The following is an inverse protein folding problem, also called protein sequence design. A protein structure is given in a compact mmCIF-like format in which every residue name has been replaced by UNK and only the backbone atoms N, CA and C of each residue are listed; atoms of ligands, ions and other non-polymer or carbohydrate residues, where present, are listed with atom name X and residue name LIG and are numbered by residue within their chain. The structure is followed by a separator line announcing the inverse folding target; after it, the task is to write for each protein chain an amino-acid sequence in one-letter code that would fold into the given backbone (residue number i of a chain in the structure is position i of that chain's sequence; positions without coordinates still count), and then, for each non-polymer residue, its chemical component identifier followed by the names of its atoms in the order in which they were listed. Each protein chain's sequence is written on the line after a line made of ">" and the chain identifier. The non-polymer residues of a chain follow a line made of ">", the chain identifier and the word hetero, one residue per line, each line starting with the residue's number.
data_IF_767544240208
#
_entry.id   IF_767544240208
#
_cell.length_a   1.000
_cell.length_b   1.000
_cell.length_c   1.000
_cell.angle_alpha   90.00
_cell.angle_beta   90.00
_cell.angle_gamma   90.00
#
_symmetry.space_group_name_H-M   'P 1'
#
loop_
_entity.id
_entity.type
_entity.pdbx_description
1 polymer ?
#
# COMPACT_ATOMS: atom_id res chain seq x y z
N UNK A 1 0.87 13.39 -0.16
CA UNK A 1 2.24 12.38 -0.13
C UNK A 1 3.41 13.53 -0.80
N UNK A 2 4.52 13.12 -0.85
CA UNK A 2 5.73 13.94 -1.16
C UNK A 2 6.62 12.83 -1.60
N UNK A 3 7.45 13.45 -2.89
CA UNK A 3 8.94 12.86 -3.14
C UNK A 3 8.36 11.75 -4.50
N UNK A 4 6.84 11.68 -4.54
CA UNK A 4 6.02 11.07 -5.56
C UNK A 4 4.98 11.84 -6.45
N UNK A 5 5.30 11.19 -7.89
CA UNK A 5 3.93 12.23 -8.84
C UNK A 5 2.53 11.76 -8.50
N UNK A 6 1.95 12.68 -8.71
CA UNK A 6 0.38 12.37 -8.53
C UNK A 6 0.01 12.48 -9.84
N UNK A 7 -1.58 11.63 -10.03
CA UNK A 7 -1.69 11.66 -10.99
C UNK A 7 -1.41 11.28 -12.51
N UNK A 8 -0.77 9.89 -12.55
CA UNK A 8 -0.06 9.47 -13.38
C UNK A 8 0.39 7.90 -12.51
N UNK A 9 0.55 6.74 -13.59
CA UNK A 9 0.61 5.73 -13.49
C UNK A 9 2.53 5.50 -13.09
N UNK A 10 2.54 4.56 -11.76
CA UNK A 10 3.63 4.29 -10.98
C UNK A 10 4.26 2.99 -11.34
N UNK A 11 5.27 2.83 -11.81
CA UNK A 11 5.70 1.43 -11.58
C UNK A 11 7.13 1.52 -10.67
N UNK A 12 6.73 1.08 -9.51
CA UNK A 12 7.57 0.58 -8.38
C UNK A 12 8.97 0.86 -8.68
N UNK A 13 9.80 -0.05 -9.83
CA UNK A 13 11.14 -0.19 -9.54
C UNK A 13 11.80 1.44 -10.39
N UNK A 14 10.64 2.15 -11.01
CA UNK A 14 10.98 3.51 -11.54
C UNK A 14 10.90 4.83 -10.71
N UNK A 15 9.76 4.22 -9.19
CA UNK A 15 10.34 5.16 -8.63
C UNK A 15 11.04 5.17 -7.38
N UNK A 16 11.39 3.89 -7.25
CA UNK A 16 12.94 3.85 -6.21
C UNK A 16 13.88 2.87 -7.02
N UNK A 17 14.80 3.08 -7.28
CA UNK A 17 16.38 1.99 -7.99
C UNK A 17 16.28 0.94 -7.05
N UNK A 18 16.62 -0.05 -7.40
CA UNK A 18 17.47 -0.79 -6.38
C UNK A 18 18.99 -0.65 -7.25
N UNK A 19 19.52 -0.75 -5.92
CA UNK A 19 20.87 -0.15 -6.54
C UNK A 19 21.85 -1.84 -5.53
N UNK A 20 23.12 -2.12 -6.57
CA UNK A 20 24.01 -3.15 -5.81
C UNK A 20 24.08 -3.06 -4.58
N UNK A 21 23.87 -4.13 -3.51
CA UNK A 21 24.50 -3.97 -1.60
C UNK A 21 24.13 -2.59 -1.13
N UNK A 22 22.58 -2.34 -1.56
CA UNK A 22 22.69 -1.23 -1.09
C UNK A 22 20.59 -1.19 -0.26
N UNK A 23 20.37 -0.78 0.38
CA UNK A 23 19.25 -0.11 1.14
C UNK A 23 18.94 1.43 0.75
N UNK A 24 17.98 1.56 0.19
CA UNK A 24 17.45 2.76 -0.38
C UNK A 24 16.06 3.16 0.45
N UNK A 25 16.11 3.94 0.86
CA UNK A 25 14.38 4.74 1.45
C UNK A 25 13.98 6.32 0.44
N UNK A 26 12.86 5.91 0.04
CA UNK A 26 12.04 7.73 -0.06
C UNK A 26 10.69 7.95 0.80
N UNK A 27 10.90 8.79 1.34
CA UNK A 27 9.93 9.27 1.98
C UNK A 27 8.80 9.90 1.44
N UNK A 28 7.21 9.36 1.75
CA UNK A 28 6.48 9.58 1.22
C UNK A 28 5.42 10.46 1.93
N UNK A 29 5.42 9.90 3.38
CA UNK A 29 4.30 11.00 4.21
C UNK A 29 5.41 11.05 5.28
N UNK A 30 5.29 12.26 5.89
CA UNK A 30 5.85 12.45 7.43
C UNK A 30 4.87 13.76 7.81
N UNK A 31 3.87 13.27 8.65
CA UNK A 31 3.57 13.64 9.80
C UNK A 31 3.58 13.60 11.21
N UNK A 32 3.01 13.90 12.33
CA UNK A 32 3.50 13.67 13.62
C UNK A 32 3.50 12.57 13.79
N UNK A 33 2.42 11.53 13.49
CA UNK A 33 2.06 9.95 13.85
C UNK A 33 2.01 9.16 12.63
N UNK A 34 2.40 9.37 11.86
CA UNK A 34 2.59 8.82 10.60
C UNK A 34 3.85 8.74 9.56
N UNK A 35 4.49 8.08 9.05
CA UNK A 35 5.66 8.51 8.32
C UNK A 35 5.41 6.91 6.88
N UNK A 36 5.08 6.96 6.24
CA UNK A 36 5.29 6.10 4.66
C UNK A 36 6.54 6.36 4.27
N UNK A 37 7.10 5.18 4.28
CA UNK A 37 8.77 5.07 2.78
C UNK A 37 8.15 4.25 2.39
N UNK A 38 8.78 4.41 1.07
CA UNK A 38 8.87 3.59 -0.31
C UNK A 38 10.61 3.00 -0.03
N UNK A 39 10.41 1.58 0.30
CA UNK A 39 11.85 1.07 0.62
C UNK A 39 12.27 0.02 -0.94
N UNK A 40 13.40 -0.02 -1.29
CA UNK A 40 14.43 -0.89 -2.00
C UNK A 40 15.35 -1.75 -1.40
N UNK A 41 15.39 -2.95 -1.28
CA UNK A 41 16.89 -3.53 -0.79
C UNK A 41 17.19 -4.63 -2.05
N UNK A 42 18.30 -4.48 -1.91
CA UNK A 42 19.39 -5.86 -3.04
C UNK A 42 19.07 -6.77 -2.13
N UNK A 43 19.60 -7.63 -3.18
CA UNK A 43 19.28 -9.19 -2.32
C UNK A 43 20.49 -9.35 -1.52
N UNK A 44 20.07 -10.04 -0.20
CA UNK A 44 21.20 -10.29 0.93
C UNK A 44 21.17 -9.32 1.27
N UNK A 45 20.70 -8.12 1.16
CA UNK A 45 21.17 -6.91 2.23
C UNK A 45 19.79 -6.56 3.61
N UNK A 46 19.96 -6.15 4.53
CA UNK A 46 19.40 -6.27 5.43
C UNK A 46 19.10 -4.60 6.16
N UNK A 47 18.09 -4.89 7.17
CA UNK A 47 18.10 -3.75 8.20
C UNK A 47 17.74 -4.29 9.59
N UNK A 48 19.04 -3.90 9.95
CA UNK A 48 19.43 -4.37 11.80
C UNK A 48 18.28 -4.24 12.57
N UNK A 49 18.25 -5.69 13.42
CA UNK A 49 16.90 -5.64 14.45
C UNK A 49 17.02 -4.22 14.94
N UNK A 50 15.79 -3.90 14.96
CA UNK A 50 15.46 -2.44 16.05
C UNK A 50 13.99 -2.35 16.88
N UNK A 51 14.08 -1.73 17.98
CA UNK A 51 12.76 -1.84 18.98
C UNK A 51 12.00 -0.43 17.95
N UNK A 52 10.56 -0.45 17.76
CA UNK A 52 10.29 0.75 17.25
C UNK A 52 9.20 1.22 18.13
N UNK A 53 9.17 2.29 18.38
CA UNK A 53 8.06 2.78 19.41
C UNK A 53 6.47 2.83 18.87
N UNK A 54 6.56 2.73 17.74
CA UNK A 54 5.03 2.71 16.80
C UNK A 54 4.72 1.14 16.02
N UNK A 55 3.36 1.16 15.76
CA UNK A 55 3.17 -0.26 15.14
C UNK A 55 4.44 0.29 13.40
N UNK A 56 4.41 -1.26 13.33
CA UNK A 56 5.17 -0.90 11.59
C UNK A 56 4.29 -1.52 10.88
N UNK A 57 3.94 -1.16 9.75
CA UNK A 57 2.77 -1.79 8.67
C UNK A 57 3.95 -2.19 7.56
N UNK A 58 4.28 -3.01 6.72
CA UNK A 58 4.67 -3.95 5.98
C UNK A 58 3.98 -4.21 4.62
N UNK A 59 4.24 -3.25 3.54
CA UNK A 59 3.38 -4.39 2.10
C UNK A 59 4.48 -4.28 1.50
N UNK A 60 4.50 -5.84 0.65
CA UNK A 60 5.60 -5.95 -0.35
C UNK A 60 4.90 -5.63 -1.76
N UNK A 61 5.69 -4.54 -2.44
CA UNK A 61 5.60 -4.59 -3.98
C UNK A 61 6.38 -5.68 -4.76
N UNK A 62 7.26 -5.77 -4.66
CA UNK A 62 7.94 -7.08 -5.29
C UNK A 62 9.13 -7.60 -4.36
N UNK A 63 9.46 -9.09 -4.56
CA UNK A 63 10.78 -9.46 -4.32
C UNK A 63 10.23 -10.51 -3.02
N UNK A 64 10.80 -10.67 -1.85
CA UNK A 64 10.84 -11.72 -0.89
C UNK A 64 11.63 -10.59 0.38
N UNK A 65 11.06 -10.66 1.11
CA UNK A 65 11.33 -10.21 2.60
C UNK A 65 11.00 -11.07 3.52
N UNK A 66 12.41 -11.41 4.65
CA UNK A 66 12.29 -11.89 5.71
C UNK A 66 12.17 -11.30 7.19
N UNK A 67 11.60 -11.61 7.75
CA UNK A 67 11.06 -10.89 9.09
C UNK A 67 11.37 -12.09 10.03
N UNK A 68 12.73 -12.40 10.78
CA UNK A 68 12.82 -13.09 11.93
C UNK A 68 12.67 -14.51 11.21
N UNK A 69 11.11 -15.14 11.38
CA UNK A 69 10.56 -16.79 11.05
C UNK A 69 10.12 -16.28 10.14
N UNK A 70 9.21 -14.97 10.03
CA UNK A 70 8.08 -14.79 9.04
C UNK A 70 8.83 -14.37 7.20
N UNK A 71 8.22 -15.09 6.23
CA UNK A 71 8.40 -14.52 5.20
C UNK A 71 7.24 -13.50 4.36
N UNK A 72 7.41 -12.42 4.06
CA UNK A 72 6.49 -11.44 3.05
C UNK A 72 6.53 -11.68 1.77
N UNK A 73 5.86 -12.16 0.84
CA UNK A 73 5.67 -12.11 -0.60
C UNK A 73 5.11 -11.15 -1.42
N UNK A 74 5.44 -10.75 -2.52
CA UNK A 74 4.29 -10.01 -3.16
C UNK A 74 2.95 -10.16 -2.86
N UNK A 75 2.16 -8.86 -2.55
CA UNK A 75 0.60 -8.83 -2.38
C UNK A 75 0.57 -8.88 -1.04
N UNK A 76 1.66 -9.48 -0.54
CA UNK A 76 0.91 -10.08 1.62
C UNK A 76 1.96 -8.82 2.24
N UNK A 77 0.85 -8.49 3.41
CA UNK A 77 1.07 -7.83 4.18
C UNK A 77 0.91 -7.94 5.84
N UNK A 78 2.13 -7.13 6.67
CA UNK A 78 2.10 -7.82 8.00
C UNK A 78 2.40 -6.50 8.80
N UNK A 79 1.17 -6.16 10.03
CA UNK A 79 1.40 -5.42 11.09
C UNK A 79 1.73 -6.21 12.09
N UNK A 80 3.33 -5.64 12.64
CA UNK A 80 4.34 -5.61 13.52
C UNK A 80 3.85 -4.65 14.65
N UNK A 81 3.77 -5.36 15.96
CA UNK A 81 3.72 -4.70 17.08
C UNK A 81 4.24 -3.78 17.57
N UNK A 82 4.41 -2.59 18.22
CA UNK A 82 5.30 -1.21 18.49
C UNK A 82 6.07 -2.24 19.72
N UNK A 83 7.36 -1.74 20.19
CA UNK A 83 8.42 -2.60 21.33
C UNK A 83 8.77 -3.76 20.91
N UNK A 84 9.02 -4.65 19.51
CA UNK A 84 8.47 -5.59 19.46
C UNK A 84 10.27 -5.62 18.84
N UNK A 85 11.17 -6.27 19.00
CA UNK A 85 12.97 -6.31 18.14
C UNK A 85 12.46 -7.43 16.61
N UNK A 86 12.94 -6.67 15.75
CA UNK A 86 12.78 -7.43 14.53
C UNK A 86 13.79 -6.28 13.33
N UNK A 87 14.33 -7.19 12.70
CA UNK A 87 15.03 -6.97 11.17
C UNK A 87 14.33 -7.48 10.08
N UNK A 88 14.98 -6.85 9.42
CA UNK A 88 14.60 -6.81 7.70
C UNK A 88 15.44 -7.84 6.93
N UNK A 89 15.37 -8.76 6.58
CA UNK A 89 16.41 -9.31 5.10
C UNK A 89 15.92 -9.19 3.54
N UNK A 90 16.30 -8.69 3.13
CA UNK A 90 15.90 -9.04 1.56
C UNK A 90 16.18 -10.36 1.19
N UNK A 91 15.68 -11.07 0.73
CA UNK A 91 15.99 -12.96 0.08
C UNK A 91 16.06 -12.83 -1.85
N UNK A 92 15.53 -11.49 -2.33
CA UNK A 92 15.27 -11.21 -3.53
C UNK A 92 15.42 -9.64 -3.89
N UNK A 93 15.97 -9.30 -4.78
CA UNK A 93 16.00 -7.52 -5.04
C UNK A 93 14.32 -7.05 -4.57
N UNK A 94 13.74 -6.77 -3.55
CA UNK A 94 12.90 -6.02 -2.78
C UNK A 94 12.34 -4.73 -3.06
N UNK A 95 11.37 -4.34 -3.33
CA UNK A 95 10.61 -3.09 -3.22
C UNK A 95 9.20 -3.15 -1.96
N UNK A 96 9.53 -2.00 -0.79
CA UNK A 96 7.82 -2.72 -0.23
C UNK A 96 7.42 -0.51 0.56
N UNK A 97 6.51 -1.03 0.90
CA UNK A 97 6.00 -0.03 1.80
C UNK A 97 6.19 -0.28 3.38
N UNK A 98 6.89 0.36 3.95
CA UNK A 98 7.05 0.59 5.52
C UNK A 98 6.18 1.76 6.28
N UNK A 99 5.27 1.21 7.10
CA UNK A 99 4.55 2.43 7.75
C UNK A 99 4.42 2.23 8.95
N UNK A 100 5.05 3.07 9.41
CA UNK A 100 4.86 3.72 10.93
C UNK A 100 3.52 4.56 11.36
N UNK A 101 3.15 4.13 11.96
CA UNK A 101 1.81 4.60 12.76
C UNK A 101 1.31 4.38 14.03
N UNK A 102 1.03 4.96 14.80
CA UNK A 102 0.21 4.63 16.31
C UNK A 102 -1.02 3.98 16.08
N UNK A 103 -1.45 3.01 16.55
CA UNK A 103 -2.95 2.43 16.46
C UNK A 103 -3.25 2.12 17.49
N UNK A 104 -4.56 2.32 17.90
CA UNK A 104 -5.62 1.44 19.32
C UNK A 104 -6.27 0.62 18.72
N UNK A 105 -6.38 -0.33 18.95
CA UNK A 105 -7.21 -1.69 18.86
C UNK A 105 -8.44 -1.75 17.72
N UNK A 106 -9.38 -0.63 18.23
CA UNK A 106 -10.56 -0.27 17.57
C UNK A 106 -10.22 0.68 16.26
N UNK A 107 -8.94 0.95 15.91
CA UNK A 107 -8.27 1.63 14.85
C UNK A 107 -8.14 0.52 13.78
N UNK A 108 -7.65 -0.75 14.11
CA UNK A 108 -7.78 -2.01 13.50
C UNK A 108 -8.53 -3.31 12.97
N UNK A 109 -9.04 -3.12 11.87
CA UNK A 109 -10.54 -3.51 11.37
C UNK A 109 -10.19 -4.83 11.26
N UNK A 110 -9.52 -5.57 9.83
CA UNK A 110 -9.54 -6.95 9.36
C UNK A 110 -7.96 -7.36 9.19
N UNK A 111 -7.17 -6.51 10.39
CA UNK A 111 -5.78 -7.32 10.45
C UNK A 111 -5.43 -7.64 11.75
N UNK A 112 -4.87 -8.25 12.13
CA UNK A 112 -4.04 -8.79 13.24
C UNK A 112 -2.74 -8.83 13.55
N UNK A 113 -2.08 -8.01 14.56
CA UNK A 113 -0.69 -7.87 14.93
C UNK A 113 0.13 -9.35 14.73
N UNK A 114 1.08 -9.11 14.12
CA UNK A 114 1.98 -10.35 13.74
C UNK A 114 1.83 -11.51 12.64
N UNK A 115 0.38 -11.21 12.05
CA UNK A 115 -0.02 -12.05 11.39
C UNK A 115 -0.25 -11.61 9.83
N UNK A 116 0.24 -12.20 8.87
CA UNK A 116 0.81 -11.76 7.45
C UNK A 116 -0.80 -12.04 6.78
N UNK A 117 -0.76 -11.36 5.85
CA UNK A 117 -2.41 -11.93 5.12
C UNK A 117 -1.72 -11.56 3.60
N UNK A 118 -2.25 -12.20 2.57
CA UNK A 118 -2.75 -11.86 1.19
C UNK A 118 -3.59 -11.69 1.02
N UNK A 119 -3.24 -10.32 0.16
CA UNK A 119 -4.27 -9.20 0.48
C UNK A 119 -5.05 -9.76 -0.84
N UNK A 120 -5.03 -10.42 -2.22
CA UNK A 120 -6.15 -10.81 -3.18
C UNK A 120 -6.73 -11.95 -2.27
N UNK A 121 -6.26 -12.41 -1.28
CA UNK A 121 -7.26 -13.42 -0.96
C UNK A 121 -8.14 -13.14 0.17
N UNK A 122 -8.23 -11.58 0.79
CA UNK A 122 -9.05 -11.21 1.90
C UNK A 122 -10.33 -10.84 1.40
N UNK A 123 -10.85 -10.54 0.18
CA UNK A 123 -11.69 -10.35 -0.43
C UNK A 123 -12.39 -10.62 -1.24
N UNK A 124 -13.68 -11.35 -1.46
CA UNK A 124 -14.07 -12.04 -2.72
C UNK A 124 -14.91 -11.05 -3.31
N UNK A 125 -14.88 -11.02 -4.60
CA UNK A 125 -15.68 -10.91 -5.86
C UNK A 125 -17.49 -11.11 -5.16
N UNK A 126 -17.79 -9.68 -5.31
CA UNK A 126 -19.22 -10.11 -5.42
C UNK A 126 -19.75 -9.85 -7.00
N UNK A 127 -20.63 -10.31 -7.56
CA UNK A 127 -21.28 -10.12 -8.81
C UNK A 127 -21.92 -9.33 -8.88
N UNK A 128 -21.82 -8.54 -10.16
CA UNK A 128 -22.56 -7.41 -10.31
C UNK A 128 -22.23 -6.05 -9.52
N UNK A 129 -21.10 -6.23 -8.30
CA UNK A 129 -20.96 -5.37 -7.48
C UNK A 129 -19.37 -4.84 -7.15
N UNK A 130 -19.26 -4.39 -6.08
CA UNK A 130 -18.17 -3.91 -5.13
C UNK A 130 -18.28 -4.36 -3.67
N UNK A 131 -17.09 -5.11 -3.23
CA UNK A 131 -17.17 -5.47 -2.18
C UNK A 131 -15.61 -4.50 -1.83
N UNK A 132 -15.76 -4.23 0.03
CA UNK A 132 -14.82 -3.49 0.45
C UNK A 132 -14.04 -3.94 1.71
N UNK A 133 -13.28 -4.07 2.36
CA UNK A 133 -13.14 -3.69 3.78
C UNK A 133 -12.05 -2.71 4.44
N UNK A 134 -12.35 -2.59 5.29
CA UNK A 134 -11.09 -1.77 5.85
C UNK A 134 -10.27 -2.60 6.52
N UNK A 135 -8.94 -2.19 6.43
CA UNK A 135 -7.79 -3.06 7.65
C UNK A 135 -6.93 -1.98 8.50
N UNK A 136 -7.04 -1.20 8.29
CA UNK A 136 -6.68 0.54 9.23
C UNK A 136 -7.98 1.41 9.41
N UNK A 137 -8.66 2.02 10.23
CA UNK A 137 -9.67 2.99 9.94
C UNK A 137 -8.91 3.88 11.48
N UNK A 138 -8.03 5.15 10.80
CA UNK A 138 -7.45 6.06 12.19
C UNK A 138 -8.31 7.76 10.73
N UNK A 139 -8.48 8.67 12.12
CA UNK A 139 -9.03 10.03 10.87
C UNK A 139 -7.86 10.43 10.11
N UNK A 140 -6.28 10.59 10.40
CA UNK A 140 -5.86 10.90 9.17
C UNK A 140 -4.89 9.58 8.35
N UNK A 141 -5.39 7.95 8.38
CA UNK A 141 -4.53 7.32 8.00
C UNK A 141 -5.76 6.29 7.65
N UNK A 142 -5.95 5.87 6.40
CA UNK A 142 -7.07 4.84 6.17
C UNK A 142 -6.25 3.51 4.95
N UNK A 143 -6.58 2.42 5.31
CA UNK A 143 -6.62 1.45 4.77
C UNK A 143 -6.71 0.36 4.04
N UNK A 144 -7.42 0.56 2.77
CA UNK A 144 -9.02 -0.09 2.25
C UNK A 144 -8.13 -1.26 1.38
N UNK A 145 -9.22 -2.47 1.32
CA UNK A 145 -8.80 -3.65 0.38
C UNK A 145 -10.28 -3.35 -0.81
N UNK A 146 -10.06 -3.31 -1.72
CA UNK A 146 -11.24 -3.29 -2.55
C UNK A 146 -11.70 -4.25 -3.97
N UNK A 147 -12.59 -4.99 -3.67
CA UNK A 147 -12.87 -5.67 -4.76
C UNK A 147 -13.97 -5.11 -5.94
N UNK A 148 -13.68 -4.94 -7.45
CA UNK A 148 -15.19 -4.86 -8.17
C UNK A 148 -15.27 -5.77 -9.30
N UNK A 149 -15.92 -6.41 -9.57
CA UNK A 149 -16.94 -7.02 -10.68
C UNK A 149 -16.58 -6.26 -11.94
N UNK A 150 -16.39 -6.99 -13.11
CA UNK A 150 -16.19 -6.40 -14.51
C UNK A 150 -17.07 -5.52 -14.79
N UNK A 151 -17.16 -4.26 -14.94
CA UNK A 151 -17.89 -3.27 -15.74
C UNK A 151 -18.15 -2.52 -14.09
N UNK A 152 -17.73 -2.62 -12.75
CA UNK A 152 -18.33 -1.43 -11.84
C UNK A 152 -17.40 -1.15 -11.74
N UNK A 153 -17.98 0.46 -10.69
CA UNK A 153 -16.85 1.39 -10.62
C UNK A 153 -17.70 1.81 -9.59
N UNK A 154 -16.74 3.08 -8.74
CA UNK A 154 -17.11 4.03 -7.83
C UNK A 154 -17.33 5.42 -8.86
N UNK A 155 -18.61 6.13 -8.40
CA UNK A 155 -18.99 7.41 -8.92
C UNK A 155 -17.36 8.61 -8.33
N UNK A 156 -17.51 9.57 -9.34
CA UNK A 156 -16.87 10.42 -9.40
C UNK A 156 -17.14 11.07 -8.10
N UNK A 157 -16.10 11.53 -7.26
CA UNK A 157 -15.91 11.78 -5.90
C UNK A 157 -14.48 12.55 -5.51
N UNK A 158 -14.15 13.05 -4.75
CA UNK A 158 -12.98 13.78 -4.24
C UNK A 158 -13.07 13.13 -2.43
N UNK A 159 -11.77 12.86 -2.49
CA UNK A 159 -10.78 12.80 -1.14
C UNK A 159 -10.21 13.61 -0.65
N UNK A 160 -10.69 13.99 1.06
CA UNK A 160 -9.69 15.35 1.69
C UNK A 160 -7.98 14.90 1.54
N UNK A 161 -7.63 13.72 1.71
CA UNK A 161 -6.30 13.29 1.54
C UNK A 161 -5.78 12.95 0.22
N UNK A 162 -4.71 12.08 -0.23
CA UNK A 162 -3.85 12.29 -1.33
C UNK A 162 -3.78 10.70 -0.78
N UNK A 163 -3.95 9.99 -2.17
CA UNK A 163 -4.48 8.33 -1.75
C UNK A 163 -3.85 7.52 -2.75
N UNK A 164 -3.01 6.74 -2.48
CA UNK A 164 -2.25 5.87 -3.27
C UNK A 164 -2.73 4.56 -3.07
N UNK A 165 -3.27 4.21 -4.46
CA UNK A 165 -3.65 2.90 -4.96
C UNK A 165 -2.91 1.91 -5.77
N UNK A 166 -3.05 0.91 -4.97
CA UNK A 166 -2.05 0.06 -5.62
C UNK A 166 -2.81 -1.28 -6.28
N UNK A 167 -2.87 -1.21 -7.81
CA UNK A 167 -3.79 -2.25 -8.64
C UNK A 167 -3.03 -3.95 -8.03
N UNK A 168 -3.62 -4.64 -7.33
CA UNK A 168 -3.65 -6.13 -7.10
C UNK A 168 -3.66 -6.79 -7.81
N UNK A 169 -5.34 -6.68 -8.88
CA UNK A 169 -5.31 -7.77 -9.79
C UNK A 169 -6.11 -7.05 -11.13
N UNK A 170 -6.06 -7.52 -11.87
CA UNK A 170 -6.80 -7.28 -13.04
C UNK A 170 -6.38 -5.39 -14.02
N UNK A 171 -7.49 -4.86 -14.35
CA UNK A 171 -7.22 -3.96 -15.10
C UNK A 171 -8.54 -3.04 -14.87
N UNK A 172 -7.83 -1.60 -14.52
CA UNK A 172 -8.98 -0.61 -14.39
C UNK A 172 -9.46 0.56 -15.38
N UNK A 173 -10.36 1.41 -15.77
CA UNK A 173 -10.34 2.75 -16.11
C UNK A 173 -10.18 3.81 -14.84
N UNK A 174 -9.36 4.68 -14.90
CA UNK A 174 -9.53 5.55 -13.63
C UNK A 174 -9.41 7.21 -14.62
N UNK A 175 -10.01 8.11 -13.64
CA UNK A 175 -10.73 9.41 -14.07
C UNK A 175 -9.90 9.60 -13.14
N UNK A 176 -8.91 11.22 -13.80
CA UNK A 176 -7.54 11.74 -12.40
C UNK A 176 -8.28 13.09 -13.21
N UNK A 177 -8.99 14.15 -11.96
CA UNK A 177 -9.47 15.70 -13.01
C UNK A 177 -10.38 15.23 -13.87
N UNK A 178 -9.70 15.53 -15.07
CA UNK A 178 -9.97 15.78 -16.41
C UNK A 178 -9.52 14.54 -17.73
N UNK A 179 -8.44 13.64 -16.85
CA UNK A 179 -7.68 12.69 -17.56
C UNK A 179 -8.05 11.05 -17.29
N UNK A 180 -8.46 10.51 -18.52
CA UNK A 180 -8.62 9.03 -18.27
C UNK A 180 -7.53 8.22 -17.97
N UNK A 181 -6.62 7.58 -17.54
CA UNK A 181 -5.98 6.37 -17.43
C UNK A 181 -6.01 5.24 -17.15
N UNK A 182 -5.72 4.36 -17.87
CA UNK A 182 -5.29 2.64 -16.85
C UNK A 182 -4.79 1.97 -16.48
N UNK A 183 -4.99 1.62 -15.88
CA UNK A 183 -3.91 0.81 -14.47
C UNK A 183 -4.65 -0.76 -14.46
N UNK A 184 -3.10 -1.28 -14.29
CA UNK A 184 -3.15 -2.89 -14.52
C UNK A 184 -2.79 -3.43 -13.43
N UNK A 185 -2.78 -4.59 -12.48
CA UNK A 185 -2.08 -5.15 -11.81
C UNK A 185 -0.61 -5.16 -11.56
N UNK A 186 0.19 -4.66 -10.49
CA UNK A 186 1.58 -4.33 -10.35
C UNK A 186 1.63 -2.38 -9.89
N UNK A 187 0.97 -2.10 -10.76
CA UNK A 187 0.79 -0.19 -11.16
C UNK A 187 0.14 0.30 -9.97
N UNK A 188 0.62 0.83 -9.53
CA UNK A 188 0.54 1.64 -8.85
C UNK A 188 0.14 3.65 -9.20
N UNK A 189 -0.81 4.48 -8.66
CA UNK A 189 -1.12 5.50 -8.87
C UNK A 189 -1.45 6.30 -7.27
N UNK A 190 -0.90 7.89 -7.61
CA UNK A 190 -1.56 8.39 -6.29
C UNK A 190 -2.42 9.55 -6.84
N UNK A 191 -4.23 9.65 -5.90
CA UNK A 191 -5.01 10.47 -6.32
C UNK A 191 -4.34 11.64 -5.70
N UNK A 192 -4.29 12.81 -5.96
CA UNK A 192 -4.29 14.13 -5.79
C UNK A 192 -5.47 14.02 -4.34
N UNK A 193 -5.53 15.15 -2.89
CA UNK A 193 -5.98 15.50 -2.55
C UNK A 193 -6.77 16.66 -3.37
N UNK A 194 -8.44 16.63 -2.72
CA UNK A 194 -9.29 17.33 -3.35
C UNK A 194 -9.37 17.43 -4.84
N UNK A 195 -9.04 16.50 -5.59
CA UNK A 195 -9.18 16.27 -7.09
C UNK A 195 -10.34 15.00 -7.34
N UNK A 196 -11.24 15.52 -8.41
CA UNK A 196 -12.26 14.42 -8.89
C UNK A 196 -11.66 13.67 -9.36
N UNK A 197 -12.10 12.07 -8.52
CA UNK A 197 -11.60 10.97 -9.30
C UNK A 197 -12.54 9.75 -9.09
N UNK A 198 -12.46 8.92 -10.13
CA UNK A 198 -13.20 7.61 -9.96
C UNK A 198 -12.41 6.46 -10.62
N UNK A 199 -13.16 5.05 -10.08
CA UNK A 199 -12.58 3.53 -10.82
C UNK A 199 -13.37 3.13 -10.74
N UNK A 200 -13.09 2.76 -12.42
CA UNK A 200 -14.12 1.79 -13.34
C UNK A 200 -13.38 0.24 -13.83
N UNK A 201 -13.77 -0.69 -13.38
CA UNK A 201 -13.55 -1.71 -13.58
C UNK A 201 -12.99 -2.47 -14.72
N UNK A 202 -12.66 -2.60 -15.94
CA UNK A 202 -12.69 -3.14 -17.14
C UNK A 202 -12.29 -4.74 -17.25
N UNK A 203 -11.99 -5.35 -16.22
CA UNK A 203 -11.74 -6.54 -15.62
C UNK A 203 -12.37 -7.24 -14.35
N UNK A 204 -12.73 -8.15 -13.54
CA UNK A 204 -12.81 -8.24 -12.21
C UNK A 204 -10.84 -7.70 -11.66
N UNK A 205 -11.28 -6.45 -10.56
CA UNK A 205 -10.57 -5.60 -10.67
C UNK A 205 -9.97 -5.41 -8.66
N UNK A 206 -8.85 -5.78 -8.09
CA UNK A 206 -8.50 -5.53 -6.65
C UNK A 206 -7.58 -4.24 -6.96
N UNK A 207 -7.74 -3.73 -5.45
CA UNK A 207 -7.03 -2.69 -5.43
C UNK A 207 -6.71 -2.35 -4.23
N UNK A 208 -5.44 -2.17 -3.23
CA UNK A 208 -5.17 -1.48 -2.25
C UNK A 208 -5.13 0.07 -1.88
N UNK A 209 -5.75 0.69 -1.08
CA UNK A 209 -6.08 2.05 -1.18
C UNK A 209 -5.20 2.34 0.30
N UNK A 210 -4.45 3.42 0.03
CA UNK A 210 -4.19 3.95 1.66
C UNK A 210 -4.39 5.81 1.42
N UNK A 211 -5.00 5.54 1.58
CA UNK A 211 -5.09 7.39 2.34
C UNK A 211 -4.25 8.07 3.39
N UNK A 212 -3.82 9.02 3.17
CA UNK A 212 -3.40 10.15 4.13
C UNK A 212 -3.81 11.23 4.07
N UNK A 213 -4.40 11.65 5.11
CA UNK A 213 -4.52 13.02 5.03
C UNK A 213 -3.56 14.22 6.39
N UNK A 214 -3.38 15.36 5.71
CA UNK A 214 -2.17 16.03 6.11
C UNK A 214 -3.68 17.58 6.39
N UNK A 215 -3.63 17.32 7.87
CA UNK A 215 -4.69 18.52 8.77
C UNK A 215 -4.42 19.89 8.66
#
# INVERSE_FOLDING_TARGET
>A
MKNISKGKILIPEEVIPIKDHQTISKKLVDLYDLHILLMSLDQNTDVSPEFFAEERLYFVLKGELKFNNEKLLNNELILFEKNKLFGIEAREKSIFLEIAVDLEEDEMKNIEKGKKIKLTNCLDYVEGGIANIDLVSKDEFKVFLMAFDAGEGLKPHKAPGDALVMALEGKAKLLVGEKEIEIQSGEQIVFPANVIHNVTAITRFKMLLILSIDK
#
